data_IF_738515150707
#
_entry.id   IF_738515150707
#
_cell.length_a   1.000
_cell.length_b   1.000
_cell.length_c   1.000
_cell.angle_alpha   90.00
_cell.angle_beta   90.00
_cell.angle_gamma   90.00
#
_symmetry.space_group_name_H-M   'P 1'
#
loop_
_entity.id
_entity.type
_entity.pdbx_description
1 polymer ?
#
# COMPACT_ATOMS: atom_id res chain seq x y z
N UNK A 1 -13.65 -5.36 3.29
CA UNK A 1 -12.88 -5.75 2.29
C UNK A 1 -13.06 -7.28 1.92
N UNK A 2 -12.84 -8.00 1.13
CA UNK A 2 -13.18 -9.23 0.86
C UNK A 2 -12.08 -10.06 1.16
N UNK A 3 -12.71 -11.26 1.54
CA UNK A 3 -11.27 -12.12 2.43
C UNK A 3 -10.28 -12.34 1.43
N UNK A 4 -10.39 -12.54 -0.13
CA UNK A 4 -9.34 -12.84 -1.03
C UNK A 4 -8.64 -11.15 -0.99
N UNK A 5 -9.21 -10.60 -1.56
CA UNK A 5 -8.14 -9.47 -1.40
C UNK A 5 -7.46 -9.18 -0.05
N UNK A 6 -7.96 -9.37 1.00
CA UNK A 6 -7.08 -9.46 2.20
C UNK A 6 -5.84 -10.23 2.19
N UNK A 7 -6.23 -11.64 1.31
CA UNK A 7 -5.20 -12.70 1.76
C UNK A 7 -4.66 -12.24 0.35
N UNK A 8 -4.76 -11.56 -0.62
CA UNK A 8 -3.71 -11.01 -1.55
C UNK A 8 -2.65 -10.28 -1.17
N UNK A 9 -3.38 -9.41 -0.37
CA UNK A 9 -2.33 -8.34 0.21
C UNK A 9 -1.52 -8.88 1.01
N UNK A 10 -1.97 -9.82 1.79
CA UNK A 10 -1.15 -10.68 3.20
C UNK A 10 0.30 -11.41 2.91
N UNK A 11 -0.10 -11.92 1.04
CA UNK A 11 0.84 -12.36 0.52
C UNK A 11 1.76 -11.26 -0.01
N UNK A 12 1.49 -10.35 -0.49
CA UNK A 12 2.28 -9.06 -1.48
C UNK A 12 3.10 -8.48 -0.50
N UNK A 13 2.69 -8.81 1.16
CA UNK A 13 2.97 -7.44 2.30
C UNK A 13 4.81 -8.17 2.75
N UNK A 14 5.50 -8.93 1.57
CA UNK A 14 6.61 -8.66 2.25
C UNK A 14 7.07 -10.08 3.24
N UNK A 15 6.16 -10.57 4.14
CA UNK A 15 5.98 -11.65 4.87
C UNK A 15 6.43 -13.05 3.90
N UNK A 16 7.65 -13.50 4.58
CA UNK A 16 7.55 -14.82 4.24
C UNK A 16 6.89 -15.89 4.60
N UNK A 17 6.54 -16.79 3.64
CA UNK A 17 5.77 -17.99 3.94
C UNK A 17 6.06 -18.71 4.88
N UNK A 18 7.07 -18.66 5.78
CA UNK A 18 7.47 -19.13 6.79
C UNK A 18 6.99 -18.01 8.34
N UNK A 19 6.80 -17.27 8.25
CA UNK A 19 6.58 -16.27 8.67
C UNK A 19 4.72 -16.06 9.32
N UNK A 20 4.25 -16.07 7.94
CA UNK A 20 2.67 -16.20 7.59
C UNK A 20 2.30 -17.46 8.33
N UNK A 21 3.20 -18.76 7.90
CA UNK A 21 2.96 -20.51 8.46
C UNK A 21 2.92 -20.22 10.20
N UNK A 22 3.55 -19.60 10.67
CA UNK A 22 4.08 -19.68 12.35
C UNK A 22 2.79 -18.85 12.79
N UNK A 23 2.63 -17.99 12.47
CA UNK A 23 1.48 -17.14 13.16
C UNK A 23 -0.05 -17.60 12.83
N UNK A 24 -0.31 -18.28 11.90
CA UNK A 24 -1.72 -18.50 11.24
C UNK A 24 -1.92 -20.52 11.64
N UNK A 25 -0.66 -20.99 11.83
CA UNK A 25 -0.81 -22.62 11.92
C UNK A 25 -0.92 -22.97 10.80
N UNK A 26 -1.34 -22.41 9.42
CA UNK A 26 -1.38 -22.67 8.09
C UNK A 26 0.19 -23.75 7.81
N UNK A 27 0.07 -25.07 6.99
CA UNK A 27 1.10 -25.12 6.48
C UNK A 27 1.68 -24.32 5.60
N UNK A 28 3.23 -24.47 5.90
CA UNK A 28 4.16 -23.39 4.86
C UNK A 28 3.85 -24.08 3.46
N UNK A 29 4.30 -25.01 3.04
CA UNK A 29 4.15 -25.36 1.66
C UNK A 29 2.89 -24.90 1.07
N UNK A 30 2.40 -25.29 1.45
CA UNK A 30 0.52 -24.48 1.35
C UNK A 30 0.52 -23.25 0.58
N UNK A 31 1.37 -22.26 2.11
CA UNK A 31 1.05 -20.79 1.74
C UNK A 31 2.37 -20.34 0.45
N UNK A 32 3.12 -21.41 0.44
CA UNK A 32 3.84 -21.03 -0.28
C UNK A 32 3.33 -20.93 -2.19
N UNK A 33 3.13 -22.46 -2.10
CA UNK A 33 2.30 -22.63 -3.45
C UNK A 33 1.40 -21.81 -4.22
N UNK A 34 0.33 -20.52 -2.64
CA UNK A 34 0.04 -19.60 -3.18
C UNK A 34 0.58 -18.67 -3.39
N UNK A 35 1.73 -18.21 -2.83
CA UNK A 35 2.20 -16.69 -3.06
C UNK A 35 2.87 -16.81 -4.33
N UNK A 36 3.60 -18.20 -4.68
CA UNK A 36 4.20 -18.36 -6.20
C UNK A 36 2.85 -18.83 -7.01
N UNK A 37 2.02 -18.83 -6.83
CA UNK A 37 0.83 -18.89 -7.86
C UNK A 37 0.71 -20.37 -8.69
N UNK A 38 1.43 -21.23 -7.95
CA UNK A 38 1.50 -22.84 -8.23
C UNK A 38 0.14 -23.20 -7.92
N UNK A 39 -0.57 -22.92 -7.28
CA UNK A 39 -2.05 -22.84 -6.20
C UNK A 39 -3.48 -21.24 -5.93
N UNK A 40 -4.26 -21.48 -7.11
CA UNK A 40 -4.60 -20.58 -7.01
C UNK A 40 -5.56 -20.52 -5.58
N UNK A 41 -5.70 -19.61 -5.28
CA UNK A 41 -6.36 -18.51 -3.44
C UNK A 41 -7.57 -19.09 -3.90
N UNK A 42 -8.72 -19.29 -5.15
CA UNK A 42 -10.01 -19.85 -5.42
C UNK A 42 -9.91 -21.76 -4.69
N UNK A 43 -8.64 -22.33 -4.94
CA UNK A 43 -8.51 -23.69 -4.07
C UNK A 43 -8.35 -23.60 -2.76
N UNK A 44 -8.90 -22.75 -1.80
CA UNK A 44 -8.14 -22.58 -0.66
C UNK A 44 -9.37 -23.42 -0.13
N UNK A 45 -8.62 -23.56 1.18
CA UNK A 45 -10.06 -24.17 2.20
C UNK A 45 -10.79 -23.12 2.81
N UNK A 46 -12.01 -22.79 3.06
CA UNK A 46 -12.63 -21.57 3.92
C UNK A 46 -11.73 -21.54 4.92
N UNK A 47 -11.08 -22.55 6.11
CA UNK A 47 -10.68 -22.57 6.89
C UNK A 47 -9.48 -22.06 6.58
N UNK A 48 -8.69 -22.07 5.88
CA UNK A 48 -7.37 -21.49 5.66
C UNK A 48 -7.64 -20.24 4.78
N UNK A 49 -9.05 -19.80 4.27
CA UNK A 49 -8.52 -17.97 3.98
C UNK A 49 -9.09 -17.90 5.40
N UNK A 50 -10.24 -18.12 6.39
CA UNK A 50 -10.34 -17.08 7.40
C UNK A 50 -9.27 -16.91 8.23
N UNK A 51 -8.21 -18.22 8.64
CA UNK A 51 -6.68 -17.71 9.36
C UNK A 51 -6.18 -16.80 8.23
N UNK A 52 -6.27 -17.17 7.12
CA UNK A 52 -5.22 -15.99 6.85
C UNK A 52 -5.61 -14.35 6.77
N UNK A 53 -7.00 -14.31 6.61
CA UNK A 53 -7.93 -13.25 6.93
C UNK A 53 -7.57 -12.78 8.05
N UNK A 54 -7.67 -13.34 9.28
CA UNK A 54 -7.32 -12.89 10.58
C UNK A 54 -6.40 -12.73 11.15
N UNK A 55 -5.42 -13.00 10.12
CA UNK A 55 -4.00 -12.34 10.78
C UNK A 55 -3.36 -11.19 9.59
N UNK A 56 -4.24 -11.02 8.48
CA UNK A 56 -4.40 -9.33 7.93
C UNK A 56 -5.33 -8.43 8.99
N UNK A 57 -6.02 -9.20 9.42
CA UNK A 57 -6.93 -7.98 10.39
C UNK A 57 -6.19 -7.70 11.75
N UNK A 58 -5.68 -8.87 12.28
CA UNK A 58 -4.57 -8.83 13.45
C UNK A 58 -3.58 -7.71 12.80
N UNK A 59 -2.97 -8.00 11.85
CA UNK A 59 -1.41 -6.93 11.75
C UNK A 59 -1.99 -5.57 11.20
N UNK A 60 -3.37 -5.25 10.42
CA UNK A 60 -3.82 -4.02 10.49
C UNK A 60 -3.75 -3.02 11.85
N UNK A 61 -4.88 -4.27 12.67
CA UNK A 61 -4.97 -3.53 13.77
C UNK A 61 -3.97 -3.07 14.86
N UNK A 62 -2.75 -4.22 14.53
CA UNK A 62 -1.62 -4.03 15.83
C UNK A 62 -1.06 -3.18 15.49
N UNK A 63 -1.03 -2.73 14.09
CA UNK A 63 0.27 -1.28 13.81
C UNK A 63 -0.67 -0.43 14.83
N UNK A 64 1.20 -0.20 15.60
CA UNK A 64 1.10 0.91 16.45
C UNK A 64 1.67 1.64 15.33
N UNK A 65 0.75 2.90 14.52
CA UNK A 65 1.64 3.73 14.02
C UNK A 65 2.01 4.50 15.05
N UNK A 66 3.52 4.19 14.53
CA UNK A 66 4.56 5.44 15.38
C UNK A 66 3.63 6.82 16.00
N UNK A 67 3.94 7.52 16.99
CA UNK A 67 2.95 8.52 17.40
C UNK A 67 2.71 9.92 16.17
N UNK A 68 4.31 9.91 15.46
CA UNK A 68 4.23 11.06 14.52
C UNK A 68 3.25 10.40 13.35
N UNK A 69 2.81 9.76 12.48
CA UNK A 69 2.16 8.64 11.67
C UNK A 69 0.51 9.70 11.24
N UNK A 70 -0.24 10.20 12.70
CA UNK A 70 -1.21 11.01 12.12
C UNK A 70 -0.93 12.59 11.81
N UNK A 71 0.62 13.29 11.99
CA UNK A 71 1.38 14.21 11.99
C UNK A 71 1.88 13.47 10.60
N UNK A 72 2.33 12.41 10.25
CA UNK A 72 3.26 12.39 8.42
C UNK A 72 1.84 12.13 7.70
N UNK A 73 0.43 11.82 8.34
CA UNK A 73 -0.81 11.25 7.94
C UNK A 73 -1.36 12.63 7.14
N UNK A 74 -1.39 13.59 7.91
CA UNK A 74 -1.74 15.12 7.99
C UNK A 74 -0.93 15.91 7.03
N UNK A 75 0.45 15.84 7.30
CA UNK A 75 0.90 16.67 6.67
C UNK A 75 1.20 15.92 5.10
N UNK A 76 1.45 14.72 4.87
CA UNK A 76 1.51 14.16 3.28
C UNK A 76 -0.40 14.82 2.83
N UNK A 77 -1.40 14.47 3.39
CA UNK A 77 -2.86 15.03 2.82
C UNK A 77 -2.62 16.27 2.87
N UNK A 78 -2.00 17.57 3.47
CA UNK A 78 -2.02 18.53 2.97
C UNK A 78 -1.15 19.16 2.40
N UNK A 79 0.29 18.60 1.84
CA UNK A 79 1.20 18.30 1.13
C UNK A 79 0.27 18.13 -0.48
N UNK A 80 -0.23 17.02 -0.63
CA UNK A 80 -0.70 16.51 -1.46
C UNK A 80 -1.80 17.20 -2.23
N UNK A 81 -2.73 17.50 -1.23
CA UNK A 81 -3.48 18.25 -1.43
C UNK A 81 -3.55 19.49 -2.35
N UNK A 82 -2.08 20.51 -1.49
CA UNK A 82 -1.87 21.75 -2.33
C UNK A 82 -1.03 21.09 -4.07
N UNK A 83 -0.68 20.21 -4.00
CA UNK A 83 -0.51 19.67 -5.25
C UNK A 83 -1.10 19.30 -6.42
N UNK A 84 -2.51 18.73 -5.72
CA UNK A 84 -3.67 18.83 -6.54
C UNK A 84 -4.81 19.58 -6.87
N UNK A 85 -4.71 20.97 -5.88
CA UNK A 85 -4.93 22.33 -5.99
C UNK A 85 -4.34 23.33 -7.30
N UNK A 86 -2.93 22.96 -7.02
CA UNK A 86 -2.14 23.90 -8.06
C UNK A 86 -2.37 23.29 -9.39
N UNK A 87 -2.68 21.73 -9.49
CA UNK A 87 -2.98 21.28 -10.85
C UNK A 87 -4.56 21.17 -11.21
N UNK A 88 -5.15 21.49 -10.59
CA UNK A 88 -6.58 21.62 -10.93
C UNK A 88 -6.68 23.11 -11.24
N UNK A 89 -6.34 23.88 -10.62
CA UNK A 89 -6.13 25.35 -11.11
C UNK A 89 -5.67 25.84 -12.76
N UNK A 90 -4.35 24.77 -13.00
CA UNK A 90 -3.88 24.49 -14.29
C UNK A 90 -4.83 23.85 -15.45
N UNK A 91 -5.77 22.73 -14.50
CA UNK A 91 -6.61 21.82 -15.48
C UNK A 91 -8.05 23.18 -15.85
N UNK A 92 -8.63 24.23 -15.06
CA UNK A 92 -8.83 25.56 -14.90
C UNK A 92 -8.69 25.92 -16.17
N UNK A 93 -7.29 26.71 -16.72
CA UNK A 93 -6.77 26.97 -17.25
C UNK A 93 -6.97 26.61 -18.70
N UNK A 94 -7.72 26.11 -19.32
CA UNK A 94 -7.85 25.52 -21.10
C UNK A 94 -6.76 24.39 -21.28
N UNK A 95 -6.64 23.72 -20.47
CA UNK A 95 -5.73 22.26 -20.10
C UNK A 95 -5.52 21.41 -21.94
N UNK A 96 -4.63 21.31 -21.99
CA UNK A 96 -3.60 20.36 -22.89
C UNK A 96 -4.33 19.05 -22.56
N UNK A 97 -3.76 18.34 -23.27
CA UNK A 97 -4.20 16.59 -23.21
C UNK A 97 -3.42 15.99 -21.74
N UNK A 98 -2.16 16.35 -21.58
CA UNK A 98 -1.07 16.20 -20.83
C UNK A 98 -1.36 16.55 -19.31
N UNK A 99 -1.67 18.03 -19.56
CA UNK A 99 -2.17 18.49 -18.10
C UNK A 99 -4.29 17.54 -17.40
N UNK A 100 -4.64 17.00 -18.25
CA UNK A 100 -5.65 16.05 -18.14
C UNK A 100 -5.05 14.68 -17.81
N UNK A 101 -4.32 14.15 -18.49
CA UNK A 101 -3.50 12.87 -17.73
C UNK A 101 -2.98 12.97 -16.67
N UNK A 102 -1.86 14.02 -16.44
CA UNK A 102 -1.28 14.23 -14.64
C UNK A 102 -2.41 14.52 -14.14
N UNK A 103 -3.55 15.26 -14.45
CA UNK A 103 -4.08 15.47 -13.03
C UNK A 103 -5.26 13.98 -12.76
N UNK A 104 -5.54 13.43 -13.68
CA UNK A 104 -6.21 12.21 -13.12
C UNK A 104 -5.21 10.89 -12.31
N UNK A 105 -4.25 11.08 -13.13
CA UNK A 105 -3.21 10.10 -12.30
C UNK A 105 -2.74 10.38 -10.90
N UNK A 106 -2.29 11.94 -10.77
CA UNK A 106 -2.45 12.17 -9.47
C UNK A 106 -3.44 12.30 -8.32
N UNK A 107 -4.32 12.39 -8.80
CA UNK A 107 -6.14 12.12 -7.76
C UNK A 107 -6.21 10.70 -7.81
N UNK A 108 -5.99 9.98 -8.68
CA UNK A 108 -6.31 8.33 -8.53
C UNK A 108 -4.77 7.64 -7.41
N UNK A 109 -3.53 8.12 -7.77
CA UNK A 109 -2.39 7.82 -6.51
C UNK A 109 -3.09 8.55 -4.99
N UNK A 110 -2.97 9.72 -5.18
CA UNK A 110 -3.52 10.20 -3.91
C UNK A 110 -5.35 9.67 -3.09
N UNK A 111 -5.87 8.99 -4.02
CA UNK A 111 -6.97 8.73 -3.74
C UNK A 111 -7.31 7.46 -3.14
N UNK A 112 -5.71 6.23 -3.79
CA UNK A 112 -5.38 5.24 -3.42
C UNK A 112 -4.75 5.23 -2.01
N UNK A 113 -3.87 6.55 -1.71
CA UNK A 113 -2.85 6.77 -0.38
C UNK A 113 -4.12 6.71 0.63
N UNK A 114 -5.11 7.53 0.45
CA UNK A 114 -6.25 7.93 1.51
C UNK A 114 -6.75 7.26 1.86
N UNK A 115 -6.86 6.00 0.90
CA UNK A 115 -8.25 5.28 1.56
C UNK A 115 -7.69 3.62 1.39
N UNK A 116 -5.90 3.24 1.51
CA UNK A 116 -5.74 2.34 1.29
C UNK A 116 -4.37 2.15 2.55
N UNK A 117 -5.00 1.25 3.38
CA UNK A 117 -3.80 1.47 4.71
C UNK A 117 -2.49 0.43 4.25
N UNK A 118 -2.41 -0.24 3.17
CA UNK A 118 -0.99 -0.94 2.73
C UNK A 118 0.03 0.62 2.37
N UNK A 119 -0.97 1.36 1.35
CA UNK A 119 0.18 2.44 0.55
C UNK A 119 0.42 3.51 2.06
N UNK A 120 -0.11 3.64 3.06
CA UNK A 120 0.07 4.74 3.63
C UNK A 120 1.02 3.74 4.67
N UNK A 121 1.37 1.81 4.92
CA UNK A 121 2.45 1.32 5.56
C UNK A 121 3.71 1.98 4.28
N UNK A 122 3.25 1.57 3.55
CA UNK A 122 4.41 1.37 2.82
C UNK A 122 5.42 2.80 2.42
N UNK A 123 4.55 3.88 2.25
CA UNK A 123 5.29 5.24 2.56
C UNK A 123 5.83 5.41 3.58
N UNK A 124 5.24 5.00 4.97
CA UNK A 124 5.51 5.03 6.02
C UNK A 124 6.99 4.49 6.36
N UNK A 125 7.35 3.73 5.87
CA UNK A 125 8.68 2.89 5.43
C UNK A 125 9.25 3.36 4.58
N UNK A 126 9.10 3.89 3.72
CA UNK A 126 9.88 4.39 2.65
C UNK A 126 10.22 5.60 3.18
N UNK A 127 9.22 6.61 3.72
CA UNK A 127 10.01 7.95 4.70
C UNK A 127 10.80 7.42 5.74
N UNK A 128 10.79 6.32 6.59
CA UNK A 128 11.74 5.72 7.54
C UNK A 128 13.27 5.91 7.21
N UNK A 129 13.44 5.28 5.77
CA UNK A 129 14.22 4.40 5.21
C UNK A 129 14.54 5.90 4.25
N UNK A 130 13.91 6.75 3.87
CA UNK A 130 14.44 7.60 2.95
C UNK A 130 15.74 8.01 3.14
N UNK A 131 16.75 7.65 2.41
CA UNK A 131 18.19 9.11 2.27
C UNK A 131 17.73 10.19 1.65
N UNK A 132 18.51 11.21 1.90
CA UNK A 132 18.52 12.32 1.30
C UNK A 132 18.74 11.73 -0.16
N UNK A 133 18.38 12.61 -1.01
CA UNK A 133 18.87 12.70 -2.55
C UNK A 133 20.04 13.19 -2.54
N UNK A 134 20.85 12.27 -3.43
CA UNK A 134 22.74 12.83 -3.66
C UNK A 134 21.93 13.97 -4.61
N UNK A 135 23.60 14.70 -4.77
CA UNK A 135 23.34 16.00 -5.29
C UNK A 135 23.45 15.19 -6.67
N UNK A 136 24.07 14.36 -7.06
CA UNK A 136 23.91 13.70 -8.29
C UNK A 136 22.66 13.41 -9.00
N UNK A 137 21.91 12.86 -8.72
CA UNK A 137 20.52 12.86 -8.77
C UNK A 137 19.84 13.82 -8.81
N UNK A 138 19.54 15.16 -7.92
CA UNK A 138 19.31 16.53 -8.16
C UNK A 138 19.68 17.19 -9.08
N UNK A 139 20.44 17.07 -9.43
CA UNK A 139 21.72 17.24 -11.18
C UNK A 139 20.57 17.42 -12.39
N UNK A 140 20.60 15.54 -12.13
CA UNK A 140 20.14 14.98 -13.12
C UNK A 140 18.34 15.18 -14.02
N UNK A 141 17.68 15.87 -12.99
CA UNK A 141 16.15 15.87 -12.82
C UNK A 141 16.08 17.44 -14.06
#
# INVERSE_FOLDING_TARGET
MEIKQKIEILFNSGLSGYAIAKETGVNQSSISKFMNGTRPIENMTLETAQKLSDLYDKRINDVELPANYDVIKKVFRLEFKEILESQLDLYKESPNTDDKLMFNYLYHEFDKVMHDNQTIYEIGDLVNNMVEPSQQMIDEL
#
